data_IF_374649841920
#
_entry.id   IF_374649841920
#
_cell.length_a   1.000
_cell.length_b   1.000
_cell.length_c   1.000
_cell.angle_alpha   90.00
_cell.angle_beta   90.00
_cell.angle_gamma   90.00
#
_symmetry.space_group_name_H-M   'P 1'
#
loop_
_entity.id
_entity.type
_entity.pdbx_description
1 polymer ?
#
# COMPACT_ATOMS: atom_id res chain seq x y z
N UNK A 1 6.81 -11.18 13.24
CA UNK A 1 5.97 -12.48 12.85
C UNK A 1 4.80 -12.32 11.80
N UNK A 2 3.80 -12.48 11.83
CA UNK A 2 2.69 -12.53 10.96
C UNK A 2 2.42 -11.52 9.96
N UNK A 3 2.53 -10.12 10.64
CA UNK A 3 2.38 -9.38 9.82
C UNK A 3 3.26 -9.18 8.92
N UNK A 4 4.69 -9.43 9.38
CA UNK A 4 6.03 -9.67 8.38
C UNK A 4 5.92 -10.32 6.96
N UNK A 5 5.78 -10.94 7.25
CA UNK A 5 5.47 -12.46 5.97
C UNK A 5 4.30 -12.33 5.24
N UNK A 6 3.08 -11.47 5.87
CA UNK A 6 1.90 -10.97 5.16
C UNK A 6 1.80 -9.98 4.32
N UNK A 7 2.43 -9.13 4.21
CA UNK A 7 2.11 -7.80 3.79
C UNK A 7 3.32 -7.89 2.79
N UNK A 8 2.06 -7.12 1.21
CA UNK A 8 0.91 -6.61 1.51
C UNK A 8 -0.13 -7.55 1.96
N UNK A 9 -1.35 -7.56 2.60
CA UNK A 9 -2.21 -8.16 2.86
C UNK A 9 -4.11 -7.97 2.88
N UNK A 10 -4.26 -8.23 2.78
CA UNK A 10 -5.82 -8.22 2.57
C UNK A 10 -6.42 -9.30 4.07
N UNK A 11 -6.39 -8.22 4.55
CA UNK A 11 -6.30 -9.01 5.98
C UNK A 11 -7.78 -9.42 6.56
N UNK A 12 -8.07 -11.03 7.15
CA UNK A 12 -9.15 -11.42 7.59
C UNK A 12 -8.64 -11.20 9.03
N UNK A 13 -9.28 -10.04 9.55
CA UNK A 13 -9.50 -9.92 11.17
C UNK A 13 -9.17 -10.61 12.55
N UNK A 14 -10.77 -11.17 11.45
CA UNK A 14 -11.66 -12.33 12.37
C UNK A 14 -10.59 -13.33 12.93
N UNK A 15 -10.00 -14.04 11.47
CA UNK A 15 -8.85 -15.24 11.58
C UNK A 15 -7.85 -14.51 12.16
N UNK A 16 -7.45 -13.42 12.49
CA UNK A 16 -6.24 -12.77 12.78
C UNK A 16 -6.72 -12.89 14.76
N UNK A 17 -7.65 -12.15 14.77
CA UNK A 17 -8.21 -12.09 16.33
C UNK A 17 -7.91 -13.81 16.69
N UNK A 18 -8.54 -14.34 15.76
CA UNK A 18 -8.61 -16.24 16.37
C UNK A 18 -7.38 -16.89 16.86
N UNK A 19 -6.30 -16.74 15.90
CA UNK A 19 -4.75 -17.16 15.91
C UNK A 19 -4.30 -16.04 17.29
N UNK A 20 -4.50 -15.18 17.85
CA UNK A 20 -4.24 -14.34 18.64
C UNK A 20 -5.00 -14.36 20.02
N UNK A 21 -6.12 -14.95 19.62
CA UNK A 21 -6.86 -15.22 21.20
C UNK A 21 -7.56 -13.83 21.62
N UNK A 22 -7.72 -12.45 20.59
CA UNK A 22 -8.42 -11.47 20.79
C UNK A 22 -9.33 -10.90 20.46
N UNK A 23 -10.54 -9.77 20.71
CA UNK A 23 -11.84 -9.92 20.35
C UNK A 23 -11.20 -8.71 18.62
N UNK A 24 -12.10 -8.83 18.01
CA UNK A 24 -12.12 -8.27 16.82
C UNK A 24 -11.53 -6.40 17.17
N UNK A 25 -11.92 -6.19 17.80
CA UNK A 25 -12.01 -4.67 18.12
C UNK A 25 -10.78 -4.18 18.75
N UNK A 26 -10.29 -5.61 19.59
CA UNK A 26 -8.92 -5.02 19.74
C UNK A 26 -7.85 -5.51 18.73
N UNK A 27 -7.66 -5.92 17.90
CA UNK A 27 -7.53 -6.06 16.66
C UNK A 27 -7.02 -4.84 15.83
N UNK A 28 -8.17 -4.24 15.19
CA UNK A 28 -8.68 -3.07 14.75
C UNK A 28 -7.20 -1.65 15.52
N UNK A 29 -7.82 -1.76 17.05
CA UNK A 29 -7.05 -0.88 17.98
C UNK A 29 -5.54 -0.92 18.03
N UNK A 30 -5.30 -2.25 17.98
CA UNK A 30 -3.88 -2.74 17.78
C UNK A 30 -3.03 -1.88 16.31
N UNK A 31 -3.58 -2.43 15.54
CA UNK A 31 -3.58 -2.01 14.07
C UNK A 31 -3.00 -0.51 13.61
N UNK A 32 -4.39 0.34 14.54
CA UNK A 32 -4.34 1.67 14.36
C UNK A 32 -3.42 2.82 15.70
N UNK A 33 -2.97 1.71 16.48
CA UNK A 33 -1.69 2.20 16.74
C UNK A 33 -0.49 2.07 16.57
N UNK A 34 -0.67 1.10 15.54
CA UNK A 34 1.28 0.53 15.00
C UNK A 34 1.23 1.93 13.83
N UNK A 35 -0.31 1.66 13.24
CA UNK A 35 0.10 2.84 12.25
C UNK A 35 -0.12 4.32 12.74
N UNK A 36 -0.12 4.58 13.96
CA UNK A 36 -0.20 5.89 14.63
C UNK A 36 1.42 6.07 15.16
N UNK A 37 2.01 4.74 15.39
CA UNK A 37 3.47 4.58 15.68
C UNK A 37 4.36 4.24 14.33
N UNK A 38 3.88 4.68 13.38
CA UNK A 38 4.97 4.48 12.23
C UNK A 38 5.59 3.05 12.16
N UNK A 39 4.70 1.92 12.55
CA UNK A 39 4.72 1.14 12.10
C UNK A 39 4.70 0.32 11.11
N UNK A 40 2.94 0.44 10.92
CA UNK A 40 2.47 0.28 9.79
C UNK A 40 1.65 1.15 8.86
N UNK A 41 1.26 1.12 7.85
CA UNK A 41 0.40 2.00 6.84
C UNK A 41 -0.59 1.15 6.79
N UNK A 42 -2.28 1.47 7.17
CA UNK A 42 -3.29 1.36 6.91
C UNK A 42 -3.80 1.97 5.70
N UNK A 43 -4.37 1.36 4.89
CA UNK A 43 -4.76 1.78 3.21
C UNK A 43 -6.80 1.22 3.85
N UNK A 44 -7.43 2.55 3.32
CA UNK A 44 -8.67 2.18 3.00
C UNK A 44 -9.43 2.93 1.14
N UNK A 45 -9.93 1.78 0.99
CA UNK A 45 -10.90 2.22 -0.16
C UNK A 45 -11.57 3.84 -0.59
N UNK A 46 -12.06 3.75 0.51
CA UNK A 46 -12.51 4.95 0.60
C UNK A 46 -12.82 5.99 1.62
N UNK A 47 -11.75 6.96 1.92
CA UNK A 47 -11.28 7.68 3.14
C UNK A 47 -12.30 8.59 3.35
N UNK A 48 -13.59 8.86 2.69
CA UNK A 48 -14.53 9.94 3.43
C UNK A 48 -15.47 9.32 3.77
N UNK A 49 -15.12 7.90 4.13
CA UNK A 49 -16.59 7.12 4.63
C UNK A 49 -16.02 6.09 5.91
N UNK A 50 -14.71 6.27 6.21
CA UNK A 50 -13.60 5.76 6.97
C UNK A 50 -14.55 5.93 8.80
N UNK A 51 -14.73 4.86 9.03
CA UNK A 51 -15.25 5.05 10.34
C UNK A 51 -14.38 4.52 11.52
N UNK A 52 -14.65 4.87 12.65
CA UNK A 52 -13.39 4.89 13.79
C UNK A 52 -12.97 3.32 13.99
N UNK A 53 -13.70 2.11 13.88
CA UNK A 53 -13.46 0.71 13.82
C UNK A 53 -13.83 0.20 12.63
N UNK A 54 -13.62 0.70 11.25
CA UNK A 54 -13.42 0.53 10.46
C UNK A 54 -12.35 -0.84 9.99
N UNK A 55 -12.63 -1.85 9.31
CA UNK A 55 -11.06 -2.80 9.03
C UNK A 55 -10.64 -2.17 7.48
N UNK A 56 -9.42 -2.23 7.92
CA UNK A 56 -8.09 -1.29 6.92
C UNK A 56 -8.67 -2.77 5.65
N UNK A 57 -8.56 -2.22 4.21
CA UNK A 57 -8.35 -2.94 2.99
C UNK A 57 -7.07 -3.59 3.02
N UNK A 58 -6.42 -2.80 3.11
CA UNK A 58 -5.16 -3.21 2.68
C UNK A 58 -3.85 -2.44 3.77
N UNK A 59 -2.79 -3.42 4.41
CA UNK A 59 -1.94 -3.08 5.21
C UNK A 59 -0.42 -3.41 4.93
N UNK A 60 0.48 -2.24 4.76
CA UNK A 60 2.20 -2.45 4.77
C UNK A 60 2.67 -1.36 5.89
N UNK A 61 3.89 -2.38 5.89
CA UNK A 61 5.24 -1.35 7.01
C UNK A 61 4.94 -0.50 6.45
N UNK A 62 5.45 0.77 7.43
CA UNK A 62 5.48 1.64 7.12
C UNK A 62 6.94 2.30 5.82
N UNK A 63 7.75 1.58 5.63
CA UNK A 63 8.70 1.77 4.87
C UNK A 63 9.85 0.54 4.48
N UNK A 64 10.22 0.21 3.26
CA UNK A 64 10.66 -1.16 2.59
C UNK A 64 11.91 -1.82 3.51
N UNK A 65 12.25 -0.77 4.38
CA UNK A 65 13.99 -1.22 4.73
C UNK A 65 13.42 -2.19 6.13
N UNK A 66 12.07 -2.27 6.75
CA UNK A 66 11.54 -2.30 7.66
C UNK A 66 10.98 -3.94 7.02
N UNK A 67 10.19 -3.76 5.81
CA UNK A 67 9.92 -5.13 5.80
C UNK A 67 11.39 -5.96 5.21
N UNK A 68 12.32 -5.14 4.92
CA UNK A 68 13.24 -6.18 4.62
C UNK A 68 13.85 -6.95 5.70
N UNK A 69 14.16 -6.18 7.14
CA UNK A 69 14.41 -6.25 8.45
C UNK A 69 13.60 -7.20 9.44
N UNK A 70 12.87 -7.47 8.82
CA UNK A 70 11.50 -8.12 9.74
C UNK A 70 11.12 -9.13 9.15
N UNK A 71 11.45 -9.49 8.09
CA UNK A 71 10.52 -10.84 6.87
C UNK A 71 11.22 -11.97 7.28
N UNK A 72 10.51 -13.00 7.69
CA UNK A 72 11.30 -14.11 7.64
C UNK A 72 11.33 -15.48 6.57
N UNK A 73 11.36 -14.52 5.41
CA UNK A 73 11.00 -15.43 4.05
C UNK A 73 11.69 -14.50 3.12
N UNK A 74 12.30 -14.45 1.79
CA UNK A 74 12.42 -13.81 0.53
C UNK A 74 11.49 -12.89 0.97
N UNK A 75 11.90 -11.50 0.73
CA UNK A 75 10.82 -10.44 0.30
C UNK A 75 10.64 -10.48 -1.09
N UNK A 76 8.81 -10.20 -1.42
CA UNK A 76 9.07 -9.93 -2.77
C UNK A 76 9.39 -8.75 -3.77
N UNK A 77 10.02 -8.47 -4.37
CA UNK A 77 9.48 -7.42 -5.33
C UNK A 77 8.85 -6.30 -5.57
N UNK A 78 7.68 -7.05 -5.82
CA UNK A 78 6.27 -6.26 -5.86
C UNK A 78 5.88 -5.57 -4.59
N UNK A 79 6.03 -6.48 -3.49
CA UNK A 79 5.27 -5.62 -2.16
C UNK A 79 6.46 -4.69 -1.22
N UNK A 80 8.18 -4.81 -1.86
CA UNK A 80 8.60 -3.67 -1.68
C UNK A 80 8.66 -2.58 -2.57
N UNK A 81 7.75 -2.65 -3.41
CA UNK A 81 7.81 -1.68 -4.77
C UNK A 81 6.32 -0.68 -3.72
N UNK A 82 5.35 -1.63 -3.75
CA UNK A 82 4.02 -0.96 -3.27
C UNK A 82 4.67 -0.50 -2.06
N UNK A 83 4.95 -0.94 -1.31
CA UNK A 83 5.41 -0.47 0.16
C UNK A 83 6.15 0.86 -0.08
N UNK A 84 7.04 1.11 -0.65
CA UNK A 84 7.86 2.51 -1.04
C UNK A 84 7.12 3.63 -1.45
N UNK A 85 5.87 3.44 -2.54
CA UNK A 85 5.32 4.56 -3.18
C UNK A 85 4.38 4.49 -1.87
N UNK A 86 3.57 4.05 -1.31
CA UNK A 86 2.76 3.96 -0.32
C UNK A 86 3.42 4.93 1.14
N UNK A 87 5.09 4.72 1.52
CA UNK A 87 5.76 5.64 1.84
C UNK A 87 5.96 6.71 1.96
N UNK A 88 6.33 7.09 0.67
CA UNK A 88 6.40 8.56 -0.29
C UNK A 88 5.21 9.52 -0.06
N UNK A 89 4.61 8.69 -0.47
CA UNK A 89 3.36 9.42 -1.36
C UNK A 89 2.62 9.62 -0.24
N UNK A 90 2.82 9.10 1.06
CA UNK A 90 1.26 9.25 2.23
C UNK A 90 2.04 10.45 2.95
N UNK A 91 3.53 11.28 2.85
CA UNK A 91 4.23 12.29 3.91
C UNK A 91 3.14 13.40 3.46
N UNK A 92 3.17 13.51 2.12
CA UNK A 92 1.88 14.54 1.93
C UNK A 92 0.56 14.70 0.83
N UNK A 93 0.35 13.43 0.54
CA UNK A 93 -1.31 12.99 -0.02
C UNK A 93 -1.97 11.96 0.50
N UNK A 94 -2.56 11.93 0.12
CA UNK A 94 -4.22 11.08 0.74
C UNK A 94 -3.66 9.87 -0.48
N UNK A 95 -3.13 8.56 0.39
CA UNK A 95 -3.41 7.26 -0.57
C UNK A 95 -4.58 5.95 -0.03
N UNK A 96 -4.90 5.85 -0.67
CA UNK A 96 -6.30 5.00 -1.12
C UNK A 96 -5.86 3.77 -1.73
N UNK A 97 -6.21 2.96 -0.84
CA UNK A 97 -6.45 1.45 -2.05
C UNK A 97 -7.28 1.57 -3.37
N UNK A 98 -6.55 0.96 -4.52
CA UNK A 98 -7.62 1.18 -5.34
C UNK A 98 -8.54 0.14 -5.66
N UNK A 99 -8.71 -1.06 -5.24
CA UNK A 99 -9.32 -2.50 -5.34
C UNK A 99 -8.99 -2.73 -6.74
N UNK A 100 -9.68 -2.72 -7.55
CA UNK A 100 -10.25 -2.64 -9.29
C UNK A 100 -9.45 -1.90 -9.55
N UNK A 101 -9.30 -0.46 -9.97
CA UNK A 101 -8.85 0.78 -10.05
C UNK A 101 -7.30 0.73 -9.71
N UNK A 102 -6.22 0.01 -10.65
CA UNK A 102 -5.14 0.39 -9.77
C UNK A 102 -4.60 -0.43 -8.26
N UNK A 103 -3.53 0.20 -7.79
CA UNK A 103 -2.96 -0.14 -6.77
C UNK A 103 -3.56 0.79 -5.97
N UNK A 104 -3.37 2.82 -6.47
CA UNK A 104 -3.49 3.26 -5.70
C UNK A 104 -4.29 4.13 -5.78
N UNK A 105 -5.24 4.71 -5.44
CA UNK A 105 -5.62 6.43 -5.98
C UNK A 105 -5.36 6.93 -5.19
N UNK A 106 -4.54 8.76 -4.91
CA UNK A 106 -4.20 9.81 -4.71
C UNK A 106 -4.90 10.52 -5.13
N UNK A 107 -5.28 11.41 -3.93
CA UNK A 107 -5.69 12.36 -3.75
C UNK A 107 -7.19 12.69 -4.38
N UNK A 108 -8.06 11.17 -4.33
CA UNK A 108 -9.16 11.47 -5.35
C UNK A 108 -8.96 11.20 -6.36
N UNK A 109 -8.04 11.46 -7.01
CA UNK A 109 -7.68 12.37 -8.69
C UNK A 109 -6.82 11.63 -9.32
N UNK A 110 -5.94 10.93 -8.72
CA UNK A 110 -4.81 9.78 -9.71
C UNK A 110 -4.87 8.58 -9.09
N UNK A 111 -5.02 7.73 -10.24
CA UNK A 111 -4.91 6.62 -10.42
C UNK A 111 -3.45 5.72 -10.46
N UNK A 112 -2.83 5.07 -9.77
CA UNK A 112 -1.50 4.35 -9.87
C UNK A 112 -1.57 3.09 -10.10
N UNK A 113 -0.89 2.69 -11.14
CA UNK A 113 -0.43 0.90 -11.25
C UNK A 113 1.36 1.01 -10.61
N UNK A 114 1.71 -0.07 -10.02
CA UNK A 114 2.44 -0.14 -9.66
C UNK A 114 3.20 -1.22 -10.14
N UNK A 115 4.40 -1.57 -10.48
CA UNK A 115 5.67 -2.81 -11.65
C UNK A 115 6.55 -2.31 -11.75
N UNK A 116 6.94 -3.59 -12.48
CA UNK A 116 8.65 -3.32 -13.66
C UNK A 116 8.31 -2.65 -14.62
N UNK A 117 9.00 -2.47 -15.37
CA UNK A 117 9.42 -2.08 -16.31
C UNK A 117 8.36 -2.89 -17.37
N UNK A 118 8.21 -3.72 -17.63
CA UNK A 118 7.31 -4.75 -18.42
C UNK A 118 5.69 -4.28 -18.25
N UNK A 119 5.33 -3.60 -16.88
CA UNK A 119 4.21 -3.40 -16.84
C UNK A 119 3.54 -2.54 -17.43
N UNK A 120 2.23 -3.13 -17.59
CA UNK A 120 1.04 -2.57 -18.59
C UNK A 120 -0.26 -1.95 -18.52
N UNK A 121 -0.75 -1.21 -19.03
CA UNK A 121 -1.80 -0.28 -18.59
C UNK A 121 -3.31 -1.12 -18.65
N UNK A 122 -3.08 -2.60 -18.69
CA UNK A 122 -4.76 -3.15 -18.92
C UNK A 122 -5.49 -3.33 -17.88
N UNK A 123 -5.22 -2.72 -16.39
CA UNK A 123 -5.85 -2.50 -15.65
C UNK A 123 -6.33 -1.53 -14.98
N UNK A 124 -5.85 -0.08 -15.48
CA UNK A 124 -6.18 1.34 -15.78
C UNK A 124 -6.20 1.93 -17.30
N UNK A 125 -5.99 0.74 -17.90
CA UNK A 125 -6.54 1.76 -19.31
C UNK A 125 -7.23 2.73 -20.04
N UNK A 126 -8.91 2.54 -19.13
CA UNK A 126 -10.03 3.19 -19.05
C UNK A 126 -10.21 4.65 -18.10
N UNK A 127 -9.26 4.37 -17.42
CA UNK A 127 -8.99 5.48 -16.54
C UNK A 127 -8.17 6.91 -16.86
N UNK A 128 -9.15 8.41 -16.82
CA UNK A 128 -8.14 8.91 -17.49
C UNK A 128 -6.96 9.60 -16.46
N UNK A 129 -7.04 9.81 -15.52
CA UNK A 129 -5.83 9.92 -14.58
C UNK A 129 -4.97 9.22 -14.03
N UNK A 130 -4.62 8.18 -14.73
CA UNK A 130 -4.11 6.63 -14.67
C UNK A 130 -2.56 7.14 -15.02
N UNK A 131 -1.26 6.10 -13.99
CA UNK A 131 0.12 6.39 -14.51
C UNK A 131 0.22 5.23 -14.05
N UNK A 132 1.38 4.68 -14.88
CA UNK A 132 1.92 3.50 -13.98
C UNK A 132 3.30 4.12 -13.40
N UNK A 133 3.45 3.50 -12.10
CA UNK A 133 4.84 3.82 -11.43
C UNK A 133 5.73 2.50 -11.75
N UNK A 134 6.80 2.74 -12.41
CA UNK A 134 7.57 1.34 -13.09
C UNK A 134 9.12 1.43 -12.58
N UNK A 135 9.36 0.21 -11.82
CA UNK A 135 10.88 0.37 -11.80
C UNK A 135 11.74 -0.40 -12.51
N UNK A 136 13.41 -0.12 -12.44
CA UNK A 136 13.98 -0.44 -13.68
C UNK A 136 13.67 0.27 -14.81
N UNK A 137 13.59 1.68 -14.55
CA UNK A 137 13.09 2.77 -15.96
C UNK A 137 13.40 3.99 -15.37
N UNK A 138 14.50 4.80 -15.97
CA UNK A 138 15.20 5.86 -15.91
C UNK A 138 14.80 7.46 -16.17
N UNK A 139 13.62 7.30 -17.54
CA UNK A 139 13.20 8.06 -17.96
C UNK A 139 11.49 7.77 -17.89
N UNK A 140 10.14 8.63 -18.32
CA UNK A 140 9.43 8.52 -17.89
C UNK A 140 9.23 8.73 -19.61
N UNK A 141 8.00 7.61 -19.80
CA UNK A 141 7.58 7.11 -21.56
C UNK A 141 5.67 7.77 -21.42
N UNK A 142 5.59 8.74 -22.10
CA UNK A 142 3.75 9.10 -21.52
C UNK A 142 3.47 9.28 -20.26
N UNK A 143 2.20 8.04 -20.00
CA UNK A 143 1.74 7.52 -18.80
C UNK A 143 2.75 7.37 -17.65
N UNK A 144 3.91 6.75 -18.63
CA UNK A 144 4.64 5.44 -17.85
C UNK A 144 5.84 5.63 -17.02
N UNK A 145 5.97 6.26 -15.44
CA UNK A 145 6.83 7.02 -14.87
C UNK A 145 7.43 6.50 -14.27
N UNK A 146 9.62 6.24 -13.81
CA UNK A 146 10.18 6.14 -12.71
C UNK A 146 9.70 5.48 -11.68
N UNK A 147 9.77 4.76 -11.03
CA UNK A 147 8.91 4.83 -9.48
C UNK A 147 9.89 5.29 -8.71
N UNK A 148 11.07 5.75 -8.86
CA UNK A 148 11.93 6.12 -7.96
C UNK A 148 11.26 7.78 -7.76
N UNK A 149 10.59 8.70 -8.97
CA UNK A 149 10.18 9.55 -8.83
C UNK A 149 9.44 10.17 -7.47
N UNK A 150 8.51 9.09 -6.89
CA UNK A 150 8.06 9.47 -5.77
C UNK A 150 8.73 9.97 -4.59
N UNK A 151 9.51 9.46 -4.61
CA UNK A 151 10.85 9.83 -3.44
C UNK A 151 11.29 11.15 -3.96
N UNK A 152 11.03 12.27 -4.74
CA UNK A 152 10.84 13.27 -4.97
C UNK A 152 9.67 14.16 -4.56
N UNK A 153 9.40 13.90 -4.07
CA UNK A 153 7.71 14.49 -4.30
C UNK A 153 7.20 14.66 -2.44
N UNK A 154 8.03 15.22 -1.58
CA UNK A 154 8.42 15.79 -0.42
C UNK A 154 8.32 17.14 -0.40
#
# INVERSE_FOLDING_TARGET
>A
GILATSVPYELDITKLAGMIGLSRNSVINYLQNLDKAELLKLLYSDLLSVKKMQKPDKIYLQNPNLLYAIASAPVQIGTARETFVVNQLSVNHNVEYGKTKGDFIVDHAYTFEVGGADKTFKQIADLPDSFILADNMEFATGKKLPLWIVGLTY
#
